data_IF_230521250877
#
_entry.id   IF_230521250877
#
_cell.length_a   1.000
_cell.length_b   1.000
_cell.length_c   1.000
_cell.angle_alpha   90.00
_cell.angle_beta   90.00
_cell.angle_gamma   90.00
#
_symmetry.space_group_name_H-M   'P 1'
#
loop_
_entity.id
_entity.type
_entity.pdbx_description
1 polymer ?
#
# COMPACT_ATOMS: atom_id res chain seq x y z
N UNK A 1 -0.77 22.32 -15.33
CA UNK A 1 -1.75 21.71 -15.84
C UNK A 1 -1.61 20.03 -14.85
N UNK A 2 -2.74 19.73 -13.95
CA UNK A 2 -2.60 18.61 -13.15
C UNK A 2 -3.20 17.56 -14.36
N UNK A 3 -2.09 16.44 -14.18
CA UNK A 3 -2.57 15.46 -15.60
C UNK A 3 -3.74 14.78 -14.98
N UNK A 4 -4.91 14.89 -15.69
CA UNK A 4 -6.16 14.56 -15.72
C UNK A 4 -6.22 12.74 -15.40
N UNK A 5 -5.21 11.91 -15.62
CA UNK A 5 -5.47 10.17 -16.01
C UNK A 5 -4.72 9.58 -14.94
N UNK A 6 -4.13 10.66 -13.77
CA UNK A 6 -3.51 10.16 -12.74
C UNK A 6 -3.92 10.41 -11.18
N UNK A 7 -4.61 9.93 -10.56
CA UNK A 7 -5.33 10.20 -9.32
C UNK A 7 -4.28 8.77 -8.41
N UNK A 8 -3.10 8.89 -8.84
CA UNK A 8 -2.56 8.62 -7.09
C UNK A 8 -2.62 9.69 -6.08
N UNK A 9 -2.33 8.86 -4.61
CA UNK A 9 -2.47 9.82 -4.26
C UNK A 9 -0.96 10.08 -3.64
N UNK A 10 -0.48 11.44 -2.27
CA UNK A 10 0.75 11.47 -2.47
C UNK A 10 1.13 10.25 -1.37
N UNK A 11 0.56 9.51 -0.74
CA UNK A 11 0.34 8.46 0.49
C UNK A 11 1.15 7.07 -0.10
N UNK A 12 0.23 6.98 -2.08
CA UNK A 12 0.65 5.95 -2.45
C UNK A 12 2.29 6.36 -3.44
N UNK A 13 2.05 7.48 -3.89
CA UNK A 13 3.50 7.69 -4.27
C UNK A 13 4.69 8.31 -3.55
N UNK A 14 4.30 8.71 -2.35
CA UNK A 14 5.43 8.67 -1.19
C UNK A 14 6.09 6.98 -0.90
N UNK A 15 5.18 6.44 -0.76
CA UNK A 15 5.49 4.58 -0.09
C UNK A 15 5.30 4.16 -0.98
N UNK A 16 5.60 4.06 -2.72
CA UNK A 16 6.27 3.38 -3.56
C UNK A 16 7.45 3.57 -3.76
N UNK A 17 8.53 4.28 -2.88
CA UNK A 17 9.82 4.52 -2.91
C UNK A 17 10.32 3.47 -1.86
N UNK A 18 10.98 2.21 -2.20
CA UNK A 18 11.84 1.31 -1.62
C UNK A 18 12.18 1.80 0.08
N UNK A 19 12.53 2.78 -0.08
CA UNK A 19 13.29 3.35 1.30
C UNK A 19 12.37 3.71 2.05
N UNK A 20 11.33 4.68 1.83
CA UNK A 20 10.02 5.25 2.54
C UNK A 20 9.21 4.17 2.68
N UNK A 21 9.12 2.99 1.73
CA UNK A 21 8.05 1.85 2.06
C UNK A 21 8.71 0.54 3.39
N UNK A 22 10.15 0.65 3.16
CA UNK A 22 10.91 -0.13 4.25
C UNK A 22 10.61 0.92 5.79
N UNK A 23 11.13 2.07 5.79
CA UNK A 23 11.02 2.82 6.88
C UNK A 23 9.14 2.82 7.32
N UNK A 24 8.42 2.84 6.75
CA UNK A 24 6.83 2.74 7.61
C UNK A 24 6.65 1.29 7.46
N UNK A 25 7.14 0.06 7.07
CA UNK A 25 7.09 -1.09 7.11
C UNK A 25 7.85 -1.07 8.73
N UNK A 26 8.86 -0.97 9.12
CA UNK A 26 9.71 -0.97 9.99
C UNK A 26 8.53 -0.50 11.39
N UNK A 27 8.38 0.71 11.36
CA UNK A 27 7.61 1.28 12.56
C UNK A 27 6.18 0.56 12.79
N UNK A 28 5.47 0.27 11.70
CA UNK A 28 4.29 -0.35 12.30
C UNK A 28 4.61 -2.23 12.66
N UNK A 29 5.36 -2.75 12.10
CA UNK A 29 5.62 -3.85 12.18
C UNK A 29 6.57 -4.56 13.51
N UNK A 30 7.26 -3.33 14.12
CA UNK A 30 8.02 -3.30 15.01
C UNK A 30 9.81 -4.39 14.55
N UNK A 31 10.21 -4.52 13.42
CA UNK A 31 10.95 -4.58 12.61
C UNK A 31 12.34 -3.52 12.57
N UNK A 32 13.42 -3.97 12.07
CA UNK A 32 14.50 -2.89 11.76
C UNK A 32 15.69 -3.47 10.79
N UNK A 33 14.53 -3.88 9.30
CA UNK A 33 15.33 -4.49 8.34
C UNK A 33 16.17 -3.11 7.73
N UNK A 34 17.46 -3.36 7.16
CA UNK A 34 17.99 -2.16 6.65
C UNK A 34 18.04 -2.43 5.66
N UNK A 35 18.04 -3.50 4.00
CA UNK A 35 18.42 -3.77 2.82
C UNK A 35 16.65 -3.06 2.18
N UNK A 36 16.63 -2.23 1.42
CA UNK A 36 15.18 -1.89 0.29
C UNK A 36 15.63 -2.80 -0.93
N UNK A 37 15.93 -3.32 -0.75
CA UNK A 37 15.85 -4.34 -1.75
C UNK A 37 15.60 -5.80 -1.39
N UNK A 38 15.26 -6.10 -0.06
CA UNK A 38 14.40 -6.97 0.69
C UNK A 38 12.39 -6.63 0.25
N UNK A 39 12.37 -5.15 0.43
CA UNK A 39 11.19 -5.00 0.25
C UNK A 39 10.52 -5.41 -1.43
N UNK A 40 9.65 -5.68 -1.61
CA UNK A 40 8.95 -6.19 -2.56
C UNK A 40 7.46 -4.87 -2.34
N UNK A 41 7.41 -3.89 -3.68
CA UNK A 41 6.55 -3.25 -3.18
C UNK A 41 5.52 -4.34 -4.27
N UNK A 42 4.41 -4.94 -3.89
CA UNK A 42 3.39 -5.82 -4.35
C UNK A 42 2.37 -4.14 -4.87
N UNK A 43 2.76 -3.32 -5.66
CA UNK A 43 1.05 -2.73 -5.71
C UNK A 43 0.36 -3.14 -6.57
N UNK A 44 -1.31 -3.54 -6.01
CA UNK A 44 -2.35 -4.44 -6.84
C UNK A 44 -2.16 -3.83 -8.20
N UNK A 45 -1.73 -4.11 -9.07
CA UNK A 45 -1.86 -3.59 -10.44
C UNK A 45 -3.31 -4.34 -10.50
N UNK A 46 -4.33 -3.46 -10.43
CA UNK A 46 -5.58 -4.01 -11.24
C UNK A 46 -6.54 -5.23 -10.61
N UNK A 47 -5.93 -5.99 -9.27
CA UNK A 47 -7.41 -6.33 -8.69
C UNK A 47 -8.44 -6.06 -8.31
N UNK A 48 -8.90 -4.76 -7.52
CA UNK A 48 -10.31 -4.53 -6.91
C UNK A 48 -10.12 -3.12 -6.59
N UNK A 49 -11.09 -2.42 -7.46
CA UNK A 49 -11.20 -1.19 -7.86
C UNK A 49 -10.68 -0.20 -8.37
N UNK A 50 -11.19 -0.02 -9.26
CA UNK A 50 -10.61 0.92 -10.35
C UNK A 50 -11.22 2.39 -10.35
N UNK A 51 -10.27 3.30 -9.84
CA UNK A 51 -10.53 5.06 -10.04
C UNK A 51 -9.25 5.79 -9.84
N UNK A 52 -8.35 5.57 -8.11
CA UNK A 52 -7.47 5.66 -7.39
C UNK A 52 -6.36 4.46 -6.88
N UNK A 53 -5.49 5.02 -6.81
CA UNK A 53 -4.40 4.42 -6.64
C UNK A 53 -3.86 5.07 -4.79
N UNK A 54 -4.76 4.41 -3.88
CA UNK A 54 -4.26 5.14 -2.71
C UNK A 54 -3.61 3.68 -1.50
N UNK A 55 -3.68 3.04 -2.12
CA UNK A 55 -3.31 1.49 -0.90
C UNK A 55 -1.84 1.45 -1.47
N UNK A 56 -0.91 0.72 -1.30
CA UNK A 56 0.15 0.43 -0.84
C UNK A 56 0.33 -1.22 -0.15
N UNK A 57 0.94 -1.70 -1.03
CA UNK A 57 0.94 -3.15 -0.51
C UNK A 57 2.78 -3.98 -0.27
N UNK A 58 3.00 -3.77 0.89
CA UNK A 58 4.39 -4.06 0.81
C UNK A 58 4.58 -6.00 1.53
N UNK A 59 5.42 -6.25 1.19
CA UNK A 59 6.28 -7.45 1.24
C UNK A 59 7.98 -7.51 2.08
N UNK A 60 8.12 -7.99 2.75
CA UNK A 60 9.05 -8.31 3.25
C UNK A 60 9.45 -9.63 4.17
N UNK A 61 10.01 -10.54 3.01
CA UNK A 61 10.40 -12.41 3.43
C UNK A 61 8.61 -13.09 3.10
N UNK A 62 7.49 -13.38 4.34
CA UNK A 62 6.29 -13.55 4.37
C UNK A 62 5.97 -13.29 4.97
N UNK A 63 5.78 -11.46 5.42
CA UNK A 63 5.21 -10.34 6.15
C UNK A 63 4.79 -9.23 5.23
N UNK A 64 3.25 -9.78 4.75
CA UNK A 64 2.60 -8.62 4.21
C UNK A 64 1.76 -7.76 4.41
N UNK A 65 2.16 -6.41 4.59
CA UNK A 65 1.80 -4.92 4.85
C UNK A 65 0.99 -4.47 4.11
N UNK A 66 -0.45 -4.26 3.91
CA UNK A 66 -1.25 -3.77 3.27
C UNK A 66 -2.04 -2.36 4.04
N UNK A 67 -1.37 -1.02 3.49
CA UNK A 67 -1.86 0.50 4.01
C UNK A 67 -3.20 1.14 3.11
N UNK A 68 -3.94 1.52 3.20
CA UNK A 68 -4.81 2.26 2.45
C UNK A 68 -5.15 3.82 3.42
N UNK A 69 -4.47 4.98 2.23
CA UNK A 69 -4.80 6.32 2.75
C UNK A 69 -6.10 6.59 3.00
N UNK A 70 -7.08 7.24 3.46
CA UNK A 70 -8.36 7.54 3.15
C UNK A 70 -8.39 8.92 3.83
N UNK A 71 -8.85 9.63 3.09
CA UNK A 71 -8.96 11.45 3.56
C UNK A 71 -10.38 11.64 4.56
N UNK A 72 -10.80 10.95 4.29
CA UNK A 72 -12.06 10.57 5.64
C UNK A 72 -12.42 9.02 5.82
N UNK A 73 -12.89 9.10 7.10
CA UNK A 73 -13.10 7.91 8.02
C UNK A 73 -14.21 7.37 7.16
N UNK A 74 -13.69 6.14 6.87
CA UNK A 74 -14.51 4.76 5.84
C UNK A 74 -15.02 3.91 7.11
N UNK A 75 -16.08 3.68 7.84
CA UNK A 75 -16.58 2.84 8.28
C UNK A 75 -16.47 1.31 7.57
N UNK A 76 -16.59 1.06 6.52
CA UNK A 76 -16.39 0.05 5.30
C UNK A 76 -15.08 -0.47 5.33
N UNK A 77 -14.09 0.05 5.97
CA UNK A 77 -12.86 -0.12 5.85
C UNK A 77 -12.28 -1.83 6.23
N UNK A 78 -13.13 -2.73 7.54
CA UNK A 78 -12.61 -4.11 7.48
C UNK A 78 -13.44 -4.91 6.40
N UNK A 79 -14.55 -4.47 5.98
CA UNK A 79 -15.02 -5.35 4.71
C UNK A 79 -14.65 -5.06 3.52
N UNK A 80 -13.82 -3.83 3.39
CA UNK A 80 -12.28 -3.77 2.38
C UNK A 80 -11.51 -4.32 2.38
N UNK A 81 -11.07 -4.77 3.45
CA UNK A 81 -9.80 -5.60 4.01
C UNK A 81 -10.26 -6.92 3.90
N UNK A 82 -11.01 -7.47 4.10
CA UNK A 82 -11.93 -8.78 3.54
C UNK A 82 -11.57 -8.66 2.13
N UNK A 83 -12.10 -7.98 1.33
CA UNK A 83 -12.06 -8.02 0.07
C UNK A 83 -10.84 -8.12 -0.32
N UNK A 84 -9.79 -7.33 -0.41
CA UNK A 84 -8.23 -7.26 -0.46
C UNK A 84 -7.95 -8.53 -0.05
N UNK A 85 -7.60 -9.29 0.74
CA UNK A 85 -7.67 -11.14 1.42
C UNK A 85 -8.11 -11.84 0.28
N UNK A 86 -9.43 -11.47 0.05
CA UNK A 86 -10.20 -12.68 -0.86
C UNK A 86 -10.10 -12.72 -2.53
N UNK A 87 -9.55 -11.69 -2.67
CA UNK A 87 -8.74 -11.30 -4.28
C UNK A 87 -7.34 -11.50 -4.41
N UNK A 88 -6.40 -11.56 -2.99
CA UNK A 88 -5.00 -11.99 -2.99
C UNK A 88 -4.74 -13.34 -2.99
N UNK A 89 -5.69 -14.35 -2.56
CA UNK A 89 -6.20 -15.56 -2.57
C UNK A 89 -6.18 -16.52 -4.30
#
# INVERSE_FOLDING_TARGET
>A
MLNREYKSSLFADLFSDAKRGLSIFNALMGTEYSDPAELEIATLKDAVFMNRKNDVALLVEMRLLMLEHQSTINPNMPLRGLQYYADSM
#
